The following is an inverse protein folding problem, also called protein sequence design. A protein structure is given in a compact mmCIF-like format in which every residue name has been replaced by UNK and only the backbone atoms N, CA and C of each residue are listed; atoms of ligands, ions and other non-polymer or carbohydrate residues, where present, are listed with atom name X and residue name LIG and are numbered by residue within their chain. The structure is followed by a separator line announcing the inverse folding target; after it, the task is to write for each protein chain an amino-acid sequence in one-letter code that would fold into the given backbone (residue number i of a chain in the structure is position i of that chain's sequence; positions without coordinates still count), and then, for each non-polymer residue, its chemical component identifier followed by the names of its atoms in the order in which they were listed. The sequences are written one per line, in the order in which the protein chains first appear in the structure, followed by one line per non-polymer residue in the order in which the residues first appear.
data_IF_752216725273
#
_entry.id   IF_752216725273
#
_cell.length_a   1.000
_cell.length_b   1.000
_cell.length_c   1.000
_cell.angle_alpha   90.00
_cell.angle_beta   90.00
_cell.angle_gamma   90.00
#
_symmetry.space_group_name_H-M   'P 1'
#
loop_
_entity.id
_entity.type
_entity.pdbx_description
1 polymer ?
#
# COMPACT_ATOMS: atom_id res chain seq x y z
N UNK A 1 57.77 -61.47 43.18
CA UNK A 1 58.56 -61.23 42.18
C UNK A 1 58.21 -60.29 41.19
N UNK A 2 59.21 -59.96 40.78
CA UNK A 2 59.44 -59.05 39.89
C UNK A 2 57.70 -58.75 38.70
N UNK A 3 57.72 -57.32 38.42
CA UNK A 3 58.07 -56.14 38.13
C UNK A 3 57.16 -54.98 37.14
N UNK A 4 56.75 -54.06 37.65
CA UNK A 4 56.99 -52.42 36.89
C UNK A 4 56.05 -52.97 35.99
N UNK A 5 54.97 -51.99 34.91
CA UNK A 5 54.94 -50.28 35.13
C UNK A 5 53.71 -49.87 34.90
N UNK A 6 53.51 -48.78 35.50
CA UNK A 6 52.98 -47.50 34.65
C UNK A 6 51.21 -47.25 33.57
N UNK A 7 50.47 -46.70 34.03
CA UNK A 7 50.30 -45.80 33.54
C UNK A 7 49.19 -45.04 34.84
N UNK A 8 49.74 -43.72 35.43
CA UNK A 8 49.17 -42.55 36.22
C UNK A 8 48.21 -41.60 35.27
N UNK A 9 46.87 -41.83 35.43
CA UNK A 9 46.24 -40.30 35.79
C UNK A 9 45.58 -40.26 36.97
N UNK A 10 45.42 -39.72 38.35
CA UNK A 10 45.40 -38.45 38.75
C UNK A 10 44.32 -37.51 38.39
N UNK A 11 43.23 -38.04 39.59
CA UNK A 11 42.31 -36.40 39.99
C UNK A 11 43.22 -35.50 40.24
N UNK A 12 42.75 -34.48 39.49
CA UNK A 12 42.92 -33.07 40.22
C UNK A 12 41.80 -31.79 39.66
N UNK A 13 40.97 -31.43 40.36
CA UNK A 13 39.84 -30.39 40.33
C UNK A 13 40.50 -29.01 39.44
N UNK A 14 39.68 -28.50 38.73
CA UNK A 14 39.89 -26.92 38.08
C UNK A 14 38.23 -26.48 38.41
N UNK A 15 37.77 -25.33 38.79
CA UNK A 15 37.14 -24.57 39.04
C UNK A 15 37.00 -23.55 38.00
N UNK A 16 35.71 -22.81 37.21
CA UNK A 16 35.47 -21.73 37.09
C UNK A 16 36.08 -21.27 35.50
N UNK A 17 35.31 -21.74 34.62
CA UNK A 17 34.95 -20.15 33.66
C UNK A 17 33.60 -20.20 32.07
N UNK A 18 33.17 -19.46 32.32
CA UNK A 18 31.94 -19.50 31.61
C UNK A 18 32.56 -19.73 29.59
N UNK A 19 32.47 -20.29 29.21
CA UNK A 19 32.20 -20.15 28.02
C UNK A 19 30.79 -20.74 27.24
N UNK A 20 30.25 -19.46 26.51
CA UNK A 20 29.20 -19.84 25.86
C UNK A 20 29.65 -20.57 24.82
N UNK A 21 28.74 -21.14 24.44
CA UNK A 21 28.67 -22.07 23.18
C UNK A 21 28.74 -21.34 21.95
N UNK A 22 29.45 -20.24 21.71
CA UNK A 22 29.63 -19.64 20.22
C UNK A 22 30.21 -19.99 19.42
N UNK A 23 30.03 -20.04 18.47
CA UNK A 23 30.72 -21.08 16.58
C UNK A 23 30.61 -22.18 16.70
N UNK A 24 29.93 -22.98 15.49
CA UNK A 24 29.83 -22.08 14.06
C UNK A 24 28.22 -22.64 13.37
N UNK A 25 27.83 -21.15 12.97
CA UNK A 25 27.27 -21.62 11.60
C UNK A 25 26.71 -19.72 11.19
N UNK A 26 27.20 -19.37 10.29
CA UNK A 26 27.19 -17.80 9.56
C UNK A 26 25.48 -17.86 9.13
N UNK A 27 24.65 -17.19 9.94
CA UNK A 27 23.41 -16.55 9.31
C UNK A 27 23.79 -15.90 8.29
N UNK A 28 22.98 -16.09 7.09
CA UNK A 28 22.57 -14.91 6.25
C UNK A 28 22.72 -13.41 6.92
N UNK A 29 23.82 -12.46 6.56
CA UNK A 29 23.69 -11.02 7.37
C UNK A 29 22.58 -10.53 6.68
N UNK A 30 21.14 -10.63 7.17
CA UNK A 30 20.75 -9.47 6.12
C UNK A 30 20.78 -7.99 6.40
N UNK A 31 21.67 -7.75 7.09
CA UNK A 31 22.11 -6.18 7.54
C UNK A 31 23.44 -5.57 6.35
N UNK A 32 23.94 -6.23 5.58
CA UNK A 32 25.15 -6.38 5.24
C UNK A 32 24.54 -6.28 3.56
N UNK A 33 24.66 -5.06 3.02
CA UNK A 33 24.28 -5.21 1.59
C UNK A 33 25.24 -5.83 0.62
N UNK A 34 25.98 -6.43 1.01
CA UNK A 34 27.14 -7.35 0.13
C UNK A 34 27.24 -8.75 0.26
N UNK A 35 26.21 -8.99 1.26
CA UNK A 35 25.21 -10.47 1.33
C UNK A 35 24.51 -10.56 0.28
N UNK A 36 24.38 -9.65 -0.61
CA UNK A 36 23.11 -10.23 -1.30
C UNK A 36 23.59 -10.14 -3.22
N UNK A 37 24.98 -9.44 -2.81
CA UNK A 37 25.85 -9.03 -4.37
C UNK A 37 25.55 -10.02 -5.03
N UNK A 38 25.97 -10.26 -6.32
CA UNK A 38 25.82 -11.30 -7.31
C UNK A 38 25.09 -12.87 -6.52
N UNK A 39 24.16 -12.90 -6.32
CA UNK A 39 23.53 -14.01 -5.37
C UNK A 39 22.43 -13.86 -5.45
N UNK A 40 21.79 -15.39 -5.86
CA UNK A 40 20.36 -15.17 -6.26
C UNK A 40 19.57 -16.12 -5.08
N UNK A 41 18.24 -15.87 -4.73
CA UNK A 41 17.88 -17.00 -3.58
C UNK A 41 16.34 -15.88 -3.56
N UNK A 42 15.71 -16.30 -1.72
CA UNK A 42 14.45 -15.97 -1.47
C UNK A 42 14.64 -15.15 -0.32
N UNK A 43 13.95 -13.83 -0.10
CA UNK A 43 13.72 -13.36 1.15
C UNK A 43 12.39 -13.14 1.47
N UNK A 44 11.64 -13.36 2.69
CA UNK A 44 10.47 -13.24 3.00
C UNK A 44 9.85 -13.77 4.42
N UNK A 45 8.45 -13.22 4.71
CA UNK A 45 8.11 -13.64 6.10
C UNK A 45 7.56 -15.12 6.29
N UNK A 46 7.59 -15.44 7.10
CA UNK A 46 6.93 -17.04 7.30
C UNK A 46 6.01 -16.75 8.63
N UNK A 47 4.66 -16.76 8.27
CA UNK A 47 3.63 -16.58 9.25
C UNK A 47 3.31 -18.14 9.76
N UNK A 48 3.50 -18.14 11.27
CA UNK A 48 3.49 -19.23 11.91
C UNK A 48 1.52 -19.62 12.73
N UNK A 49 1.54 -21.25 12.66
CA UNK A 49 0.27 -21.04 13.28
C UNK A 49 -0.46 -20.45 14.15
N UNK A 50 -1.21 -19.34 14.57
CA UNK A 50 -1.54 -18.64 15.77
C UNK A 50 -1.63 -19.69 17.15
N UNK A 51 -1.63 -20.41 17.21
CA UNK A 51 -2.20 -21.55 18.44
C UNK A 51 -1.50 -22.82 18.11
N UNK A 52 -0.67 -22.91 17.59
CA UNK A 52 0.61 -24.20 17.30
C UNK A 52 1.49 -24.08 18.30
N UNK A 53 2.06 -23.20 18.83
CA UNK A 53 3.35 -23.14 19.80
C UNK A 53 4.33 -21.53 20.33
N UNK A 54 3.55 -21.43 21.49
CA UNK A 54 4.36 -20.60 21.87
C UNK A 54 5.75 -20.68 22.65
N UNK A 55 6.24 -21.72 22.50
CA UNK A 55 7.82 -22.49 22.86
C UNK A 55 8.95 -22.21 21.75
N UNK A 56 9.93 -21.84 22.49
CA UNK A 56 11.42 -21.26 22.26
C UNK A 56 12.16 -22.40 21.24
N UNK A 57 11.57 -23.30 20.35
CA UNK A 57 11.97 -23.96 20.10
C UNK A 57 12.49 -23.08 18.67
N UNK A 58 13.20 -23.48 17.80
CA UNK A 58 13.45 -22.92 16.21
C UNK A 58 12.52 -24.10 15.41
N UNK A 59 11.83 -23.53 14.14
CA UNK A 59 11.01 -23.98 13.61
C UNK A 59 11.57 -23.57 12.24
N UNK A 60 11.40 -25.11 11.00
CA UNK A 60 12.10 -25.23 9.71
C UNK A 60 10.90 -25.39 8.71
N UNK A 61 11.39 -24.62 7.55
CA UNK A 61 10.60 -25.22 6.13
C UNK A 61 11.57 -25.98 5.47
N UNK A 62 11.23 -26.88 4.26
CA UNK A 62 11.60 -27.37 3.18
C UNK A 62 11.37 -26.50 2.42
N UNK A 63 12.12 -26.26 1.58
CA UNK A 63 12.05 -25.75 0.05
C UNK A 63 13.04 -25.84 -0.74
N UNK A 64 12.77 -26.83 -1.71
CA UNK A 64 13.38 -27.61 -2.50
C UNK A 64 14.81 -27.98 -1.94
N UNK A 65 15.90 -28.29 -2.10
CA UNK A 65 16.99 -28.70 -1.18
C UNK A 65 17.25 -27.98 -0.28
N UNK A 66 17.04 -27.30 0.33
CA UNK A 66 17.24 -26.51 1.16
C UNK A 66 16.22 -26.76 2.49
N UNK A 67 16.83 -26.92 4.00
CA UNK A 67 15.74 -26.99 5.15
C UNK A 67 16.24 -25.33 5.82
N UNK A 68 15.30 -24.53 5.71
CA UNK A 68 15.61 -23.07 5.90
C UNK A 68 14.83 -23.07 7.62
N UNK A 69 15.65 -22.35 8.46
CA UNK A 69 14.70 -22.30 9.64
C UNK A 69 14.24 -20.34 9.03
N UNK A 70 13.14 -20.55 10.15
CA UNK A 70 11.85 -19.64 9.54
C UNK A 70 10.94 -19.25 10.71
N UNK A 71 11.21 -19.71 11.59
CA UNK A 71 11.69 -18.73 13.14
C UNK A 71 12.66 -19.46 14.40
N UNK A 72 13.35 -18.43 15.19
CA UNK A 72 14.50 -18.71 15.91
C UNK A 72 14.26 -19.75 17.15
N UNK A 73 14.09 -20.22 17.85
CA UNK A 73 14.62 -20.48 19.14
C UNK A 73 13.93 -19.28 20.08
N UNK A 74 14.54 -18.20 20.02
CA UNK A 74 14.20 -17.04 20.99
C UNK A 74 13.16 -16.10 20.26
N UNK A 75 12.53 -16.14 19.61
CA UNK A 75 11.42 -15.75 19.28
C UNK A 75 10.11 -16.23 19.52
N UNK A 76 8.86 -15.28 19.73
CA UNK A 76 7.80 -15.60 20.26
C UNK A 76 6.94 -15.31 19.28
N UNK A 77 7.31 -14.52 18.31
CA UNK A 77 6.90 -13.70 17.35
C UNK A 77 5.68 -14.28 16.54
N UNK A 78 4.39 -14.31 16.22
CA UNK A 78 3.81 -14.88 15.11
C UNK A 78 4.27 -14.54 13.24
N UNK A 79 5.14 -13.87 13.21
CA UNK A 79 5.84 -13.61 11.92
C UNK A 79 7.15 -13.44 11.76
N UNK A 80 8.02 -14.13 11.38
CA UNK A 80 9.49 -14.16 11.32
C UNK A 80 10.54 -13.77 9.83
N UNK A 81 10.75 -12.84 9.58
CA UNK A 81 11.80 -13.02 8.58
C UNK A 81 12.59 -13.99 8.15
N UNK A 82 12.89 -14.42 6.89
CA UNK A 82 13.61 -15.80 6.43
C UNK A 82 14.43 -15.23 5.18
N UNK A 83 15.50 -15.52 5.27
CA UNK A 83 16.39 -15.47 3.82
C UNK A 83 17.45 -17.14 3.62
N UNK A 84 17.32 -17.24 1.92
CA UNK A 84 18.09 -18.14 1.58
C UNK A 84 18.81 -17.75 0.42
N UNK A 85 20.40 -17.96 0.88
CA UNK A 85 20.63 -18.14 -0.98
C UNK A 85 20.63 -19.07 -1.52
N UNK A 86 19.62 -18.98 -2.58
CA UNK A 86 19.57 -20.32 -3.78
C UNK A 86 19.76 -20.47 -5.17
N UNK A 87 20.30 -21.21 -5.52
CA UNK A 87 20.02 -21.19 -7.18
C UNK A 87 18.78 -20.94 -7.78
N UNK A 88 18.94 -20.24 -9.51
CA UNK A 88 17.84 -20.20 -10.18
C UNK A 88 17.68 -21.63 -10.18
N UNK A 89 15.81 -21.45 -10.14
CA UNK A 89 15.10 -22.55 -10.67
C UNK A 89 13.97 -23.00 -9.56
N UNK A 90 12.91 -23.87 -9.80
CA UNK A 90 11.95 -24.05 -9.00
C UNK A 90 12.10 -24.66 -8.20
N UNK A 91 11.94 -24.01 -6.67
CA UNK A 91 12.06 -24.72 -5.04
C UNK A 91 10.49 -24.85 -4.58
N UNK A 92 10.41 -26.04 -4.60
CA UNK A 92 8.87 -27.09 -4.13
C UNK A 92 8.90 -26.65 -2.40
N UNK A 93 7.94 -26.42 -1.98
CA UNK A 93 7.91 -25.93 -0.82
C UNK A 93 7.35 -27.69 -0.26
N UNK A 94 8.23 -28.50 0.38
CA UNK A 94 7.84 -29.84 0.95
C UNK A 94 7.41 -30.11 2.59
N UNK A 95 7.60 -29.14 3.37
CA UNK A 95 7.35 -29.60 4.46
C UNK A 95 7.92 -28.38 5.43
N UNK A 96 6.83 -28.10 6.56
CA UNK A 96 7.07 -27.27 8.00
C UNK A 96 7.38 -27.87 9.02
N UNK A 97 8.68 -27.84 10.06
CA UNK A 97 8.59 -28.70 11.12
C UNK A 97 8.84 -28.06 12.11
N UNK A 98 7.99 -28.22 13.93
CA UNK A 98 8.35 -26.97 14.91
C UNK A 98 8.00 -27.99 15.95
N UNK A 99 8.83 -27.94 16.97
CA UNK A 99 8.82 -28.75 18.21
C UNK A 99 7.56 -28.12 19.20
N UNK A 100 6.87 -28.68 19.64
CA UNK A 100 5.81 -28.35 20.85
C UNK A 100 6.04 -28.96 22.07
N UNK A 101 6.55 -28.25 23.29
CA UNK A 101 6.42 -29.17 24.49
C UNK A 101 7.89 -30.46 24.04
N UNK A 102 7.54 -31.19 23.93
CA UNK A 102 8.45 -32.92 24.01
C UNK A 102 7.75 -33.72 22.79
N UNK A 103 7.14 -33.16 22.17
CA UNK A 103 6.66 -33.09 20.63
C UNK A 103 7.29 -32.55 19.52
N UNK A 104 8.19 -33.37 18.38
CA UNK A 104 8.43 -33.03 17.33
C UNK A 104 7.34 -33.09 15.99
N UNK A 105 7.03 -32.03 15.55
CA UNK A 105 5.61 -32.16 14.82
C UNK A 105 6.04 -31.83 13.44
N UNK A 106 5.48 -32.08 12.37
CA UNK A 106 5.61 -32.25 10.86
C UNK A 106 4.75 -32.15 9.89
N UNK A 107 4.37 -31.23 9.29
CA UNK A 107 3.13 -30.78 8.25
C UNK A 107 4.27 -31.06 6.86
N UNK A 108 3.75 -31.80 6.32
CA UNK A 108 4.18 -32.73 4.90
C UNK A 108 3.27 -32.02 4.35
N UNK A 109 3.43 -31.47 3.55
CA UNK A 109 2.60 -30.82 2.30
C UNK A 109 2.11 -31.64 1.35
N UNK A 110 0.73 -32.19 1.20
CA UNK A 110 0.52 -33.38 -0.06
C UNK A 110 0.72 -32.97 -1.47
N UNK A 111 1.57 -33.21 -1.80
CA UNK A 111 1.97 -33.17 -3.33
C UNK A 111 1.47 -34.60 -4.50
N UNK A 112 0.72 -35.18 -3.52
CA UNK A 112 0.33 -36.73 -4.10
C UNK A 112 -0.80 -36.47 -4.94
N UNK A 113 -1.75 -35.85 -5.23
CA UNK A 113 -2.61 -35.33 -6.08
C UNK A 113 -2.63 -35.12 -7.27
N UNK A 114 -1.42 -35.51 -7.60
CA UNK A 114 -0.17 -35.80 -8.90
C UNK A 114 -1.02 -34.84 -10.18
N UNK A 115 -1.40 -33.76 -9.72
CA UNK A 115 -2.14 -32.68 -10.26
C UNK A 115 -3.23 -32.57 -10.86
N UNK A 116 -3.88 -33.61 -10.27
CA UNK A 116 -5.15 -33.58 -10.39
C UNK A 116 -6.60 -32.00 -10.33
N UNK A 117 -5.98 -31.55 -9.19
CA UNK A 117 -6.14 -29.66 -9.37
C UNK A 117 -5.08 -29.52 -9.07
N UNK A 118 -4.68 -27.94 -9.98
CA UNK A 118 -3.75 -26.79 -9.72
C UNK A 118 -3.68 -26.40 -8.19
N UNK A 119 -2.23 -26.68 -7.64
CA UNK A 119 -2.03 -26.13 -6.31
C UNK A 119 -0.63 -25.64 -6.19
N UNK A 120 -0.83 -24.33 -6.05
CA UNK A 120 0.31 -23.30 -5.71
C UNK A 120 1.19 -24.16 -4.87
N UNK A 121 1.99 -24.91 -5.11
CA UNK A 121 3.21 -25.93 -4.32
C UNK A 121 4.45 -25.56 -4.22
N UNK A 122 5.23 -24.17 -5.17
CA UNK A 122 6.74 -23.95 -5.23
C UNK A 122 7.17 -22.47 -5.77
N UNK A 123 8.15 -21.94 -5.42
CA UNK A 123 9.03 -20.71 -5.61
C UNK A 123 9.46 -21.07 -6.42
N UNK A 124 9.51 -19.81 -7.88
CA UNK A 124 11.07 -19.92 -8.81
C UNK A 124 12.05 -18.68 -8.48
N UNK A 125 12.69 -18.91 -8.16
CA UNK A 125 13.91 -18.67 -7.36
C UNK A 125 14.60 -18.01 -9.19
N UNK A 126 14.95 -16.29 -9.13
CA UNK A 126 15.06 -15.51 -10.03
C UNK A 126 17.06 -16.31 -10.45
N UNK A 127 17.23 -15.88 -12.03
CA UNK A 127 18.21 -15.62 -12.67
C UNK A 127 19.76 -15.10 -11.88
N UNK A 128 19.14 -13.46 -11.35
CA UNK A 128 19.87 -12.77 -10.46
C UNK A 128 18.91 -12.53 -9.69
N UNK A 129 19.82 -11.96 -8.30
CA UNK A 129 18.71 -11.17 -7.20
C UNK A 129 18.26 -12.47 -6.40
N UNK A 130 17.49 -11.64 -5.14
CA UNK A 130 16.47 -12.16 -4.69
C UNK A 130 15.02 -11.39 -5.08
N UNK A 131 14.39 -12.44 -4.69
CA UNK A 131 12.45 -12.19 -4.77
C UNK A 131 12.22 -12.21 -3.42
N UNK A 132 10.65 -11.63 -3.02
CA UNK A 132 10.49 -11.59 -1.97
C UNK A 132 9.10 -12.53 -1.53
N UNK A 133 8.82 -12.63 -0.56
CA UNK A 133 7.57 -14.10 -0.67
C UNK A 133 6.60 -13.87 0.51
N UNK A 134 5.56 -13.89 1.02
CA UNK A 134 4.90 -14.90 2.59
C UNK A 134 4.54 -16.04 2.49
N UNK A 135 5.01 -16.76 3.23
CA UNK A 135 4.67 -18.02 3.96
C UNK A 135 3.68 -18.23 4.85
N UNK A 136 2.87 -19.00 4.33
CA UNK A 136 1.91 -18.88 5.65
C UNK A 136 1.55 -21.08 5.35
N UNK A 137 1.34 -21.34 6.81
CA UNK A 137 0.64 -22.67 6.82
C UNK A 137 -0.55 -22.17 7.99
N UNK A 138 -1.13 -21.04 7.90
CA UNK A 138 -2.24 -20.60 8.41
C UNK A 138 -3.58 -21.08 8.64
N UNK A 139 -3.67 -20.91 7.17
CA UNK A 139 -4.48 -21.27 5.56
C UNK A 139 -4.45 -22.34 4.81
N UNK A 140 -5.16 -23.70 4.92
CA UNK A 140 -5.24 -24.93 4.67
C UNK A 140 -4.73 -25.11 2.90
N UNK A 141 -5.56 -23.62 2.19
CA UNK A 141 -5.31 -23.30 1.20
C UNK A 141 -4.44 -22.13 0.07
N UNK A 142 -3.83 -21.84 1.17
CA UNK A 142 -3.10 -20.32 0.67
C UNK A 142 -2.05 -20.40 1.29
N UNK A 143 -1.12 -21.33 1.01
CA UNK A 143 0.23 -21.64 1.20
C UNK A 143 1.30 -20.38 0.94
N UNK A 144 0.63 -19.22 -0.59
CA UNK A 144 2.09 -18.12 -0.77
C UNK A 144 0.89 -17.09 -0.60
N UNK A 145 1.83 -15.88 -0.41
CA UNK A 145 0.58 -14.58 -0.35
C UNK A 145 1.24 -13.37 -0.59
N UNK A 146 0.51 -12.12 -1.24
CA UNK A 146 1.03 -11.36 -1.05
C UNK A 146 1.11 -9.94 0.08
N UNK A 147 1.67 -9.23 0.58
CA UNK A 147 1.71 -8.41 1.51
C UNK A 147 2.57 -7.81 1.95
N UNK A 148 3.02 -6.56 1.40
CA UNK A 148 3.54 -5.42 1.36
C UNK A 148 3.55 -4.78 2.51
N UNK A 149 2.66 -4.38 3.39
CA UNK A 149 2.56 -3.88 4.83
C UNK A 149 3.68 -4.49 5.93
N UNK A 150 3.50 -6.13 5.84
CA UNK A 150 3.57 -6.84 6.79
C UNK A 150 5.27 -6.94 6.14
N UNK A 151 5.85 -7.26 4.75
CA UNK A 151 7.46 -7.57 4.11
C UNK A 151 7.88 -6.33 4.94
N UNK A 152 7.34 -5.01 4.79
CA UNK A 152 8.10 -3.80 4.85
C UNK A 152 8.49 -3.50 6.36
N UNK A 153 7.04 -4.03 7.22
CA UNK A 153 7.21 -3.75 8.71
C UNK A 153 8.68 -5.07 9.26
N UNK A 154 8.72 -6.18 8.55
CA UNK A 154 9.65 -6.99 9.20
C UNK A 154 11.20 -6.50 8.41
N UNK A 155 11.06 -6.07 7.64
CA UNK A 155 12.16 -5.50 6.66
C UNK A 155 12.64 -4.43 7.30
N UNK A 156 11.91 -3.55 7.98
CA UNK A 156 12.67 -2.46 8.98
C UNK A 156 12.80 -2.98 10.26
N UNK A 157 11.84 -3.63 10.83
CA UNK A 157 12.38 -4.61 12.13
C UNK A 157 13.45 -5.00 12.13
N UNK A 158 14.15 -5.74 11.17
CA UNK A 158 15.02 -6.81 10.69
C UNK A 158 16.33 -5.79 9.85
N UNK A 159 15.85 -4.32 10.12
CA UNK A 159 17.23 -3.62 9.33
C UNK A 159 17.83 -4.38 7.88
N UNK A 160 16.74 -5.21 7.16
CA UNK A 160 17.17 -5.70 5.51
C UNK A 160 17.91 -4.54 4.78
N UNK A 161 18.95 -5.04 4.56
CA UNK A 161 19.90 -3.79 3.40
C UNK A 161 19.12 -3.39 2.06
N UNK A 162 17.97 -4.49 1.90
CA UNK A 162 17.16 -3.91 0.75
C UNK A 162 16.16 -3.90 1.02
N UNK A 163 15.65 -2.54 -0.03
CA UNK A 163 14.56 -1.75 0.01
C UNK A 163 13.52 -2.97 0.00
N UNK A 164 12.46 -3.39 0.28
CA UNK A 164 11.53 -4.34 0.18
C UNK A 164 10.52 -3.83 -1.00
N UNK A 165 10.26 -2.83 -1.46
CA UNK A 165 9.79 -1.82 -3.24
C UNK A 165 10.74 -2.08 -3.93
N UNK A 166 11.78 -2.58 -4.08
CA UNK A 166 13.32 -2.45 -5.32
C UNK A 166 12.99 -4.25 -5.31
N UNK A 167 12.71 -5.24 -4.34
CA UNK A 167 13.08 -6.47 -4.40
C UNK A 167 11.33 -7.38 -4.71
N UNK A 168 11.73 -7.68 -6.19
CA UNK A 168 10.53 -8.62 -6.79
C UNK A 168 9.95 -9.70 -6.06
N UNK A 169 8.63 -9.65 -5.59
CA UNK A 169 7.74 -11.49 -5.60
C UNK A 169 8.30 -12.55 -6.44
N UNK A 170 8.44 -13.38 -5.83
CA UNK A 170 8.98 -14.70 -6.20
C UNK A 170 7.85 -14.87 -7.82
N UNK A 171 7.76 -15.51 -8.50
CA UNK A 171 7.02 -16.53 -9.04
C UNK A 171 6.43 -17.82 -8.34
N UNK A 172 5.03 -18.30 -8.70
CA UNK A 172 5.00 -19.19 -8.18
C UNK A 172 4.50 -20.53 -8.67
N UNK A 173 4.74 -21.77 -8.30
CA UNK A 173 4.73 -22.43 -9.01
C UNK A 173 3.51 -23.71 -9.13
N UNK A 174 2.47 -24.04 -9.80
CA UNK A 174 1.87 -25.28 -9.48
C UNK A 174 2.28 -26.30 -9.74
N UNK A 175 1.39 -27.63 -9.35
CA UNK A 175 1.33 -28.95 -9.25
C UNK A 175 1.54 -29.43 -10.81
N UNK A 176 1.00 -28.22 -11.83
CA UNK A 176 1.56 -28.80 -13.48
C UNK A 176 2.36 -28.15 -13.75
N UNK A 177 3.05 -27.55 -13.17
CA UNK A 177 4.05 -26.54 -13.67
C UNK A 177 3.83 -24.75 -14.47
N UNK A 178 2.72 -24.76 -13.92
CA UNK A 178 2.35 -23.49 -14.39
C UNK A 178 2.61 -21.90 -13.42
N UNK A 179 3.45 -21.28 -14.59
CA UNK A 179 3.37 -19.92 -13.43
C UNK A 179 1.88 -19.57 -12.88
N UNK A 180 1.57 -20.07 -11.90
CA UNK A 180 0.20 -19.17 -11.22
C UNK A 180 0.77 -17.47 -10.95
N UNK A 181 0.70 -16.67 -11.71
CA UNK A 181 0.92 -15.47 -11.09
C UNK A 181 -0.10 -15.67 -9.91
N UNK A 182 -0.22 -15.11 -9.09
CA UNK A 182 -0.92 -13.83 -8.15
C UNK A 182 -0.87 -12.94 -9.18
N UNK A 183 -2.16 -12.82 -9.79
CA UNK A 183 -2.53 -11.45 -10.32
C UNK A 183 -1.52 -10.31 -9.28
N UNK A 184 -0.66 -10.07 -10.00
CA UNK A 184 0.34 -8.81 -8.82
C UNK A 184 -0.08 -8.20 -8.40
N UNK A 185 -0.66 -7.65 -7.10
CA UNK A 185 -1.98 -6.77 -6.55
C UNK A 185 -1.41 -5.58 -6.79
N UNK A 186 -0.22 -5.51 -7.29
CA UNK A 186 0.61 -4.09 -8.26
C UNK A 186 -0.29 -4.34 -9.42
N UNK A 187 -0.03 -5.23 -10.27
CA UNK A 187 -0.50 -5.30 -11.66
C UNK A 187 -2.16 -5.09 -11.79
N UNK A 188 -3.03 -5.74 -10.66
CA UNK A 188 -4.58 -5.57 -10.41
C UNK A 188 -5.08 -4.16 -10.38
N UNK A 189 -3.95 -3.44 -9.39
CA UNK A 189 -4.27 -2.12 -9.03
C UNK A 189 -3.90 -1.46 -10.54
N UNK A 190 -2.53 -1.65 -11.01
CA UNK A 190 -2.88 -0.62 -12.72
C UNK A 190 -3.89 -1.43 -13.17
N UNK A 191 -4.15 -2.71 -13.84
CA UNK A 191 -5.13 -3.00 -14.98
C UNK A 191 -6.63 -2.23 -14.31
N UNK A 192 -6.77 -2.11 -12.81
CA UNK A 192 -7.87 -1.20 -12.36
C UNK A 192 -8.09 0.46 -12.71
N UNK A 193 -6.94 0.51 -12.60
CA UNK A 193 -6.51 2.03 -12.52
C UNK A 193 -6.72 2.42 -14.45
N UNK A 194 -5.87 1.42 -15.25
CA UNK A 194 -6.05 2.12 -16.50
C UNK A 194 -7.24 1.16 -17.30
N UNK A 195 -8.51 0.33 -16.42
CA UNK A 195 -9.57 0.48 -17.03
C UNK A 195 -11.02 1.47 -16.18
N UNK A 196 -10.53 2.32 -15.18
CA UNK A 196 -10.92 3.59 -14.80
C UNK A 196 -10.61 4.54 -16.09
N UNK A 197 -9.10 5.07 -16.24
CA UNK A 197 -9.06 5.75 -17.72
C UNK A 197 -9.62 5.73 -18.51
N UNK A 198 -9.54 4.32 -19.19
CA UNK A 198 -10.62 3.95 -19.98
C UNK A 198 -11.86 4.19 -19.78
N UNK A 199 -12.84 4.17 -18.63
CA UNK A 199 -13.99 4.22 -17.83
C UNK A 199 -14.86 5.50 -18.04
N UNK A 200 -13.68 6.44 -17.33
CA UNK A 200 -14.26 8.04 -16.93
C UNK A 200 -14.50 9.01 -17.55
N UNK A 201 -14.09 8.87 -19.31
CA UNK A 201 -13.90 9.51 -20.25
C UNK A 201 -15.59 8.97 -20.91
N UNK A 202 -16.52 7.87 -20.69
CA UNK A 202 -17.56 7.54 -21.08
C UNK A 202 -18.41 7.56 -20.46
N UNK A 203 -18.73 8.22 -18.92
CA UNK A 203 -19.66 8.75 -18.19
C UNK A 203 -20.88 9.21 -19.11
N UNK A 204 -22.19 9.07 -18.84
CA UNK A 204 -23.04 9.45 -18.96
C UNK A 204 -24.15 10.39 -18.51
N UNK A 205 -25.06 10.86 -18.87
CA UNK A 205 -26.46 11.40 -17.61
C UNK A 205 -26.93 10.76 -16.67
N UNK A 206 -26.69 9.42 -16.64
CA UNK A 206 -27.02 8.21 -15.85
C UNK A 206 -25.91 7.91 -14.94
N UNK A 207 -24.84 8.52 -15.22
CA UNK A 207 -23.40 8.37 -14.22
C UNK A 207 -23.69 9.99 -13.48
N UNK A 208 -24.36 10.81 -13.44
CA UNK A 208 -24.61 11.89 -12.87
C UNK A 208 -25.28 11.59 -11.40
N UNK A 209 -24.11 11.96 -10.26
CA UNK A 209 -24.90 11.79 -8.93
C UNK A 209 -24.71 12.92 -8.08
N UNK A 210 -25.30 13.30 -6.71
CA UNK A 210 -25.54 14.10 -5.82
C UNK A 210 -24.10 14.51 -5.78
N UNK A 211 -23.93 15.79 -5.71
CA UNK A 211 -22.59 16.77 -5.48
C UNK A 211 -22.54 17.79 -4.26
N UNK A 212 -21.91 17.97 -3.51
CA UNK A 212 -21.64 18.95 -2.35
C UNK A 212 -21.63 20.23 -3.40
N UNK A 213 -22.74 21.06 -2.49
CA UNK A 213 -23.05 22.39 -3.32
C UNK A 213 -21.67 23.37 -2.16
N UNK A 214 -21.39 24.88 -2.73
CA UNK A 214 -20.88 25.33 -1.92
C UNK A 214 -21.80 26.51 -1.79
N UNK A 215 -22.94 26.46 -1.01
CA UNK A 215 -24.04 27.74 -0.80
C UNK A 215 -24.54 27.23 0.91
N UNK A 216 -25.55 28.06 1.14
CA UNK A 216 -25.32 28.19 2.50
C UNK A 216 -26.56 26.92 3.42
N UNK A 217 -26.96 25.96 2.49
CA UNK A 217 -27.54 24.74 3.21
C UNK A 217 -26.83 23.45 2.79
N UNK A 218 -25.16 23.90 2.58
CA UNK A 218 -24.65 22.75 2.81
C UNK A 218 -24.31 22.23 3.76
N UNK A 219 -24.91 21.11 4.24
CA UNK A 219 -24.23 20.15 5.26
C UNK A 219 -23.18 19.73 5.32
N UNK A 220 -22.56 19.12 3.86
CA UNK A 220 -21.22 18.81 3.89
C UNK A 220 -20.12 19.82 3.69
N UNK A 221 -20.49 21.01 3.77
CA UNK A 221 -18.69 21.87 3.44
C UNK A 221 -18.88 22.93 4.79
N UNK A 222 -17.88 23.34 4.91
CA UNK A 222 -17.53 24.08 5.68
C UNK A 222 -17.77 25.50 5.68
N UNK A 223 -18.45 26.19 5.54
CA UNK A 223 -18.46 27.92 5.29
C UNK A 223 -17.65 28.86 5.79
N UNK A 224 -17.67 29.98 5.73
CA UNK A 224 -17.42 31.25 6.75
C UNK A 224 -18.98 31.63 6.87
N UNK A 225 -18.84 32.64 7.94
CA UNK A 225 -20.08 32.88 8.90
C UNK A 225 -21.10 33.64 7.90
N UNK A 226 -20.11 34.26 6.98
CA UNK A 226 -20.94 34.76 5.96
C UNK A 226 -21.02 34.21 4.36
N UNK A 227 -20.82 32.71 4.04
CA UNK A 227 -20.40 32.27 3.37
C UNK A 227 -20.04 32.82 1.99
N UNK A 228 -18.68 33.54 2.78
CA UNK A 228 -17.56 34.18 1.26
C UNK A 228 -16.44 33.54 1.23
N UNK A 229 -16.44 32.11 2.15
CA UNK A 229 -14.71 31.53 2.09
C UNK A 229 -15.45 29.82 2.90
N UNK A 230 -15.21 28.99 2.10
CA UNK A 230 -15.22 27.49 2.07
C UNK A 230 -13.70 26.99 2.64
N UNK A 231 -13.76 26.13 3.58
CA UNK A 231 -12.76 25.24 3.94
C UNK A 231 -12.45 24.06 2.91
N UNK A 232 -11.25 23.89 2.52
CA UNK A 232 -11.03 22.39 1.48
C UNK A 232 -9.95 21.91 1.92
N UNK A 233 -9.42 20.83 1.53
CA UNK A 233 -8.42 20.05 2.05
C UNK A 233 -8.23 19.54 0.34
N UNK A 234 -6.66 19.53 0.75
CA UNK A 234 -6.17 19.24 -0.64
C UNK A 234 -5.16 17.85 -0.12
N UNK A 235 -4.38 16.74 -1.36
CA UNK A 235 -3.30 15.65 -0.78
C UNK A 235 -2.52 16.34 -1.68
N UNK A 236 -1.02 16.12 -1.48
CA UNK A 236 0.16 16.83 -2.04
C UNK A 236 1.62 15.90 -1.30
N UNK A 237 2.69 16.16 -2.10
CA UNK A 237 3.91 15.48 -1.18
C UNK A 237 5.08 16.58 -0.76
N UNK A 238 4.46 17.62 -1.27
CA UNK A 238 5.43 19.00 -0.77
C UNK A 238 4.76 19.62 0.65
N UNK A 239 5.18 19.20 2.18
CA UNK A 239 5.33 20.33 3.06
C UNK A 239 5.54 21.33 3.56
N UNK A 240 6.45 21.93 2.82
CA UNK A 240 7.01 23.06 3.05
C UNK A 240 6.02 24.30 2.21
N UNK A 241 5.29 23.85 1.28
CA UNK A 241 4.68 24.40 0.21
C UNK A 241 3.42 25.28 0.93
N UNK A 242 2.92 24.77 2.24
CA UNK A 242 1.60 25.15 3.20
C UNK A 242 2.27 24.92 4.62
N UNK A 243 2.18 26.31 4.95
CA UNK A 243 2.48 26.13 6.88
C UNK A 243 1.12 26.53 7.28
N UNK A 244 1.42 25.85 8.32
CA UNK A 244 0.31 25.92 9.43
C UNK A 244 -0.30 27.70 9.93
N UNK A 245 -1.30 28.00 9.42
CA UNK A 245 -1.40 29.63 9.63
C UNK A 245 -1.04 30.82 9.18
N UNK A 246 -0.42 29.97 7.46
CA UNK A 246 0.22 31.11 6.37
C UNK A 246 -1.03 31.29 5.73
N UNK A 247 -1.49 32.78 5.68
CA UNK A 247 -2.14 33.29 4.35
C UNK A 247 -1.15 33.70 2.98
N UNK A 248 -1.07 33.51 2.17
CA UNK A 248 -0.46 32.88 1.16
C UNK A 248 -1.49 32.93 -0.21
N UNK A 249 -0.63 33.50 -1.33
CA UNK A 249 -1.02 33.22 -2.66
C UNK A 249 -0.93 32.47 -3.05
N UNK A 250 -1.78 31.53 -3.69
CA UNK A 250 -1.06 30.32 -4.96
C UNK A 250 -0.48 30.84 -5.93
N UNK A 251 0.85 30.21 -6.27
CA UNK A 251 1.39 30.47 -7.40
C UNK A 251 1.70 28.81 -8.52
N UNK A 252 0.59 28.12 -8.17
CA UNK A 252 0.82 27.05 -8.75
C UNK A 252 -0.73 27.08 -9.73
N UNK A 253 -0.15 26.69 -11.21
CA UNK A 253 -1.64 26.63 -12.12
C UNK A 253 -2.91 27.04 -11.34
N UNK A 254 -2.94 25.83 -10.62
CA UNK A 254 -4.34 25.44 -10.20
C UNK A 254 -4.17 24.12 -8.84
N UNK A 255 -4.88 24.48 -7.60
CA UNK A 255 -5.11 23.45 -6.62
C UNK A 255 -6.47 22.81 -6.46
N UNK A 256 -6.38 21.14 -6.59
CA UNK A 256 -7.11 20.13 -6.63
C UNK A 256 -7.94 20.44 -5.20
N UNK A 257 -8.92 20.00 -4.68
CA UNK A 257 -9.27 19.61 -3.33
C UNK A 257 -10.40 19.30 -3.31
N UNK A 258 -11.27 18.87 -2.18
CA UNK A 258 -11.99 18.54 -1.46
C UNK A 258 -12.71 18.66 -0.01
N UNK A 259 -14.10 18.98 -0.05
CA UNK A 259 -14.81 19.43 1.35
C UNK A 259 -14.22 19.07 2.29
N UNK A 260 -14.04 19.16 3.60
CA UNK A 260 -13.60 18.71 5.00
C UNK A 260 -14.49 17.66 5.40
N UNK A 261 -15.45 18.07 5.31
CA UNK A 261 -16.88 17.51 6.29
C UNK A 261 -16.76 16.20 5.09
N UNK A 262 -17.72 16.29 3.97
CA UNK A 262 -17.63 15.44 2.74
C UNK A 262 -16.43 14.13 3.08
N UNK A 263 -15.66 14.38 2.89
CA UNK A 263 -14.47 13.68 3.25
C UNK A 263 -14.62 12.71 4.34
N UNK A 264 -14.73 13.56 5.77
CA UNK A 264 -15.05 13.05 6.84
C UNK A 264 -16.02 12.40 6.72
N UNK A 265 -17.38 12.76 6.49
CA UNK A 265 -18.56 11.40 6.28
C UNK A 265 -18.29 10.59 5.81
N UNK A 266 -17.82 10.44 4.40
CA UNK A 266 -16.84 9.18 3.92
C UNK A 266 -15.88 8.08 4.94
N UNK A 267 -15.22 8.98 5.37
CA UNK A 267 -14.39 8.62 6.20
C UNK A 267 -14.99 7.22 7.51
N UNK A 268 -15.38 8.12 7.88
CA UNK A 268 -16.29 7.85 8.93
C UNK A 268 -17.48 6.47 8.27
N UNK A 269 -17.91 6.38 7.59
CA UNK A 269 -18.79 5.25 6.38
C UNK A 269 -17.67 4.06 5.86
N UNK A 270 -16.68 4.57 5.68
CA UNK A 270 -15.79 3.59 5.00
C UNK A 270 -14.44 3.07 5.72
N UNK A 271 -14.16 3.83 6.96
CA UNK A 271 -12.73 3.39 7.32
C UNK A 271 -12.58 1.56 8.24
N UNK A 272 -13.86 1.28 8.18
CA UNK A 272 -13.78 -0.20 9.20
C UNK A 272 -13.09 -1.02 8.20
N UNK A 273 -11.93 -1.98 8.27
CA UNK A 273 -11.55 -3.03 7.53
C UNK A 273 -10.58 -2.46 6.66
N UNK A 274 -10.16 -1.02 7.11
CA UNK A 274 -9.39 -0.55 5.87
C UNK A 274 -7.87 -0.55 6.22
N UNK A 275 -7.00 -1.56 5.04
CA UNK A 275 -5.61 -1.81 5.93
C UNK A 275 -4.45 -1.44 5.41
N UNK A 276 -4.49 -0.57 4.26
CA UNK A 276 -4.16 -0.13 3.39
C UNK A 276 -4.29 1.92 2.64
N UNK A 277 -4.19 2.45 4.35
CA UNK A 277 -5.20 4.11 3.53
C UNK A 277 -4.65 4.74 3.20
N UNK A 278 -3.15 4.70 2.58
CA UNK A 278 -2.21 5.16 1.27
C UNK A 278 -2.82 5.07 -0.01
N UNK A 279 -2.90 3.06 -0.52
CA UNK A 279 -3.90 2.98 -1.94
C UNK A 279 -5.37 3.20 -1.43
N UNK A 280 -6.01 2.93 -0.52
CA UNK A 280 -7.36 3.47 -0.58
C UNK A 280 -7.60 4.53 -0.90
N UNK A 281 -6.80 5.71 -0.47
CA UNK A 281 -6.71 7.09 -0.40
C UNK A 281 -6.57 7.63 -2.21
N UNK A 282 -5.56 7.00 -2.87
CA UNK A 282 -5.34 6.82 -4.06
C UNK A 282 -6.61 6.66 -4.75
N UNK A 283 -7.12 5.51 -4.46
CA UNK A 283 -8.80 5.28 -5.02
C UNK A 283 -9.60 5.76 -4.90
N UNK A 284 -10.45 6.38 -3.82
CA UNK A 284 -10.89 7.72 -3.56
C UNK A 284 -10.88 8.93 -4.12
N UNK A 285 -9.81 9.41 -4.62
CA UNK A 285 -9.62 10.58 -5.10
C UNK A 285 -9.19 10.58 -6.59
N UNK A 286 -9.37 9.27 -6.98
CA UNK A 286 -8.91 9.02 -8.58
C UNK A 286 -7.20 9.62 -8.55
N UNK A 287 -6.40 9.43 -7.64
CA UNK A 287 -4.81 9.03 -8.15
C UNK A 287 -4.54 8.17 -8.80
N UNK A 288 -3.34 7.90 -9.59
CA UNK A 288 -2.52 7.02 -9.66
C UNK A 288 -2.17 6.18 -8.69
N UNK A 289 -1.74 4.38 -9.43
CA UNK A 289 -0.71 3.88 -8.31
C UNK A 289 0.48 4.54 -7.32
N UNK A 290 1.17 4.96 -8.53
CA UNK A 290 2.84 5.97 -8.32
C UNK A 290 2.00 6.83 -7.94
N UNK A 291 1.20 7.61 -7.42
CA UNK A 291 1.08 8.87 -6.88
C UNK A 291 1.55 9.05 -5.06
N UNK A 292 2.84 10.06 -5.61
CA UNK A 292 3.40 9.54 -4.13
C UNK A 292 2.94 11.30 -2.77
N UNK A 293 1.76 11.37 -2.86
CA UNK A 293 0.92 12.24 -1.94
C UNK A 293 1.46 12.29 -0.49
N UNK A 294 1.72 12.55 0.44
CA UNK A 294 1.95 11.91 1.67
C UNK A 294 1.50 13.38 3.34
N UNK A 295 1.19 14.64 2.49
CA UNK A 295 0.11 15.33 3.36
C UNK A 295 -0.81 15.87 2.91
N UNK A 296 -1.75 16.11 4.13
CA UNK A 296 -3.15 16.52 3.42
C UNK A 296 -2.95 17.99 4.11
N UNK A 297 -3.11 19.12 3.33
CA UNK A 297 -3.37 20.83 4.06
C UNK A 297 -5.09 21.01 3.67
N UNK A 298 -5.22 21.59 4.94
CA UNK A 298 -6.70 22.15 5.29
C UNK A 298 -6.43 23.37 5.26
N UNK A 299 -7.45 24.30 4.71
CA UNK A 299 -7.00 25.95 4.32
C UNK A 299 -8.69 26.13 4.14
N UNK A 300 -8.61 27.67 4.36
CA UNK A 300 -9.68 28.69 3.67
C UNK A 300 -9.09 29.46 2.27
N UNK A 301 -10.39 29.62 1.48
CA UNK A 301 -10.23 29.97 0.62
C UNK A 301 -11.66 31.00 -0.15
N UNK A 302 -11.25 32.18 -0.50
CA UNK A 302 -12.65 32.74 -1.01
C UNK A 302 -13.55 31.37 -2.01
N UNK A 303 -14.94 31.42 -2.29
CA UNK A 303 -15.89 31.11 -3.00
C UNK A 303 -15.69 31.26 -4.43
N UNK A 304 -15.68 32.54 -5.02
CA UNK A 304 -15.45 32.90 -5.85
C UNK A 304 -14.22 32.37 -7.05
N UNK A 305 -12.90 31.80 -6.39
CA UNK A 305 -11.86 31.54 -6.65
C UNK A 305 -11.83 29.97 -7.11
N UNK A 306 -13.06 29.09 -6.40
CA UNK A 306 -13.34 28.23 -6.50
C UNK A 306 -14.39 27.54 -8.16
N UNK A 307 -13.57 26.43 -8.61
CA UNK A 307 -14.43 25.62 -9.70
C UNK A 307 -14.57 24.54 -9.20
N UNK A 308 -15.47 24.17 -10.02
CA UNK A 308 -16.09 22.37 -10.08
C UNK A 308 -15.63 22.41 -11.43
N UNK A 309 -14.48 20.97 -11.29
CA UNK A 309 -13.68 20.58 -12.27
C UNK A 309 -14.93 19.67 -12.94
N UNK A 310 -15.79 20.16 -13.75
CA UNK A 310 -16.84 19.68 -14.85
C UNK A 310 -17.58 20.41 -15.42
N UNK A 311 -18.48 19.81 -16.38
CA UNK A 311 -19.31 20.48 -17.35
C UNK A 311 -20.22 21.62 -16.67
N UNK A 312 -20.43 21.80 -15.23
CA UNK A 312 -20.96 22.70 -14.90
C UNK A 312 -20.07 23.09 -13.65
N UNK A 313 -19.14 24.63 -13.82
CA UNK A 313 -18.23 24.53 -13.34
C UNK A 313 -18.49 25.91 -11.84
N UNK A 314 -19.59 26.07 -11.70
CA UNK A 314 -20.40 26.91 -10.86
C UNK A 314 -20.57 25.92 -9.60
N UNK A 315 -19.62 25.89 -8.11
CA UNK A 315 -19.63 24.95 -7.40
C UNK A 315 -20.63 25.17 -6.67
N UNK A 316 -21.61 26.08 -6.68
CA UNK A 316 -22.89 26.58 -6.09
C UNK A 316 -24.10 25.47 -6.86
N UNK A 317 -23.97 25.33 -8.12
CA UNK A 317 -25.53 24.63 -8.65
C UNK A 317 -25.10 22.91 -8.62
N UNK A 318 -26.29 22.48 -8.38
CA UNK A 318 -26.45 21.19 -8.01
C UNK A 318 -26.61 20.47 -8.98
N UNK A 319 -27.15 21.19 -10.50
CA UNK A 319 -27.76 20.37 -11.69
C UNK A 319 -26.39 20.43 -12.72
N UNK A 320 -25.99 19.23 -12.55
CA UNK A 320 -24.41 18.88 -13.62
C UNK A 320 -25.47 18.26 -14.81
N UNK A 321 -24.28 18.36 -15.77
CA UNK A 321 -24.45 17.90 -17.53
C UNK A 321 -23.55 17.42 -17.79
N UNK A 322 -23.40 16.43 -19.38
CA UNK A 322 -22.33 16.04 -19.62
C UNK A 322 -21.98 16.98 -21.24
N UNK A 323 -22.61 18.29 -20.78
CA UNK A 323 -21.91 18.96 -21.65
C UNK A 323 -21.76 20.36 -20.96
N UNK A 324 -21.31 21.70 -21.77
CA UNK A 324 -21.31 22.76 -21.21
C UNK A 324 -22.54 23.28 -21.46
N UNK A 325 -22.87 24.22 -20.16
CA UNK A 325 -24.60 24.61 -20.46
C UNK A 325 -24.34 25.78 -21.79
N UNK A 326 -25.39 26.24 -22.81
CA UNK A 326 -25.18 27.25 -23.74
C UNK A 326 -24.78 28.58 -22.91
N UNK A 327 -25.50 28.94 -22.07
CA UNK A 327 -24.86 29.67 -21.07
C UNK A 327 -23.56 30.06 -20.77
N UNK A 328 -23.46 29.06 -20.26
CA UNK A 328 -21.67 28.87 -20.01
C UNK A 328 -20.85 29.27 -21.28
N UNK A 329 -21.05 28.26 -22.34
CA UNK A 329 -20.13 28.39 -23.80
C UNK A 329 -20.63 29.97 -24.35
N UNK A 330 -21.57 30.97 -24.00
CA UNK A 330 -21.56 32.15 -24.29
C UNK A 330 -21.07 33.05 -23.45
N UNK A 331 -20.57 32.31 -22.02
CA UNK A 331 -20.17 33.30 -21.23
C UNK A 331 -18.45 33.73 -21.65
N UNK A 332 -18.23 35.13 -21.57
CA UNK A 332 -17.18 35.52 -22.06
C UNK A 332 -15.95 36.55 -20.85
N UNK A 333 -16.62 36.23 -20.06
CA UNK A 333 -15.77 36.87 -18.96
C UNK A 333 -14.90 36.16 -18.64
N UNK A 334 -13.51 36.80 -18.13
CA UNK A 334 -12.07 36.12 -17.78
C UNK A 334 -12.29 34.80 -16.98
N UNK A 335 -12.88 34.37 -15.80
CA UNK A 335 -13.21 33.25 -15.04
C UNK A 335 -13.82 32.13 -16.30
N UNK A 336 -14.93 32.72 -16.96
CA UNK A 336 -15.10 31.51 -18.03
C UNK A 336 -14.30 31.17 -19.12
N UNK A 337 -13.68 32.42 -19.13
CA UNK A 337 -12.45 32.02 -20.53
C UNK A 337 -11.18 30.98 -19.69
N UNK A 338 -10.90 31.24 -18.97
CA UNK A 338 -9.61 30.79 -18.00
C UNK A 338 -10.10 29.42 -18.10
N UNK A 339 -11.40 29.13 -17.02
CA UNK A 339 -11.76 27.82 -17.08
C UNK A 339 -12.31 26.62 -18.44
N UNK A 340 -12.47 27.92 -19.27
CA UNK A 340 -12.71 26.35 -20.47
C UNK A 340 -11.35 26.26 -20.89
N UNK A 341 -10.05 27.48 -21.27
CA UNK A 341 -8.64 26.83 -21.37
C UNK A 341 -8.06 25.99 -20.70
N UNK A 342 -8.60 25.85 -19.36
CA UNK A 342 -7.93 25.25 -18.54
C UNK A 342 -8.91 23.83 -18.58
N UNK A 343 -10.05 23.68 -18.69
CA UNK A 343 -10.86 22.40 -19.07
C UNK A 343 -10.48 21.44 -20.15
N UNK A 344 -10.01 22.09 -21.29
CA UNK A 344 -9.46 21.31 -22.45
C UNK A 344 -8.33 21.19 -22.59
N UNK A 345 -7.12 22.15 -21.90
CA UNK A 345 -5.73 21.18 -21.49
C UNK A 345 -5.97 20.34 -20.34
N UNK A 346 -6.62 20.00 -19.30
CA UNK A 346 -6.61 19.26 -18.51
C UNK A 346 -7.18 17.87 -19.00
N UNK A 347 -8.06 17.91 -20.36
CA UNK A 347 -8.72 16.76 -20.72
C UNK A 347 -8.07 16.44 -21.54
N UNK A 348 -7.01 17.06 -22.12
CA UNK A 348 -5.98 16.63 -23.18
C UNK A 348 -5.17 15.74 -22.51
N UNK A 349 -5.11 15.34 -21.28
CA UNK A 349 -3.86 14.70 -20.37
C UNK A 349 -4.94 13.78 -19.52
N UNK A 350 -5.56 14.11 -18.98
CA UNK A 350 -6.32 13.14 -17.81
C UNK A 350 -6.30 12.14 -18.43
N UNK A 351 -6.58 10.99 -19.88
CA UNK A 351 -6.70 9.65 -19.69
C UNK A 351 -5.03 9.32 -20.24
N UNK A 352 -4.14 10.16 -20.04
CA UNK A 352 -3.32 8.97 -20.35
C UNK A 352 -2.92 7.98 -19.52
N UNK A 353 -2.07 7.19 -19.95
CA UNK A 353 -1.08 5.98 -19.10
C UNK A 353 -0.57 6.72 -18.17
N UNK A 354 0.57 7.75 -18.83
CA UNK A 354 1.97 8.02 -18.04
C UNK A 354 1.08 9.37 -17.32
N UNK A 355 0.98 9.33 -16.03
CA UNK A 355 0.74 11.28 -15.58
C UNK A 355 -1.07 11.63 -15.46
N UNK A 356 -1.67 10.71 -15.95
CA UNK A 356 -3.07 10.32 -16.54
C UNK A 356 -4.09 10.69 -14.85
N UNK A 357 -5.00 10.80 -14.57
CA UNK A 357 -5.91 10.24 -13.72
C UNK A 357 -7.00 10.01 -14.30
N UNK A 358 -8.04 9.06 -13.62
CA UNK A 358 -9.70 8.73 -14.12
C UNK A 358 -11.00 10.11 -13.64
N UNK A 359 -10.71 11.36 -14.32
CA UNK A 359 -11.50 12.63 -14.77
C UNK A 359 -13.00 12.15 -14.93
N UNK A 360 -14.25 12.17 -14.06
CA UNK A 360 -15.55 12.02 -14.52
C UNK A 360 -15.80 12.80 -15.15
N UNK A 361 -15.41 14.59 -14.99
CA UNK A 361 -16.01 15.45 -15.63
C UNK A 361 -17.63 15.95 -15.17
N UNK A 362 -17.90 15.39 -14.30
CA UNK A 362 -19.28 15.49 -13.73
C UNK A 362 -19.47 15.77 -12.19
N UNK A 363 -18.15 16.25 -11.92
CA UNK A 363 -17.89 17.08 -10.87
C UNK A 363 -17.49 16.03 -9.43
N UNK A 364 -17.12 14.92 -9.32
CA UNK A 364 -16.72 13.73 -8.60
C UNK A 364 -15.50 13.29 -8.98
N UNK A 365 -14.31 12.46 -8.23
CA UNK A 365 -13.69 11.98 -7.98
C UNK A 365 -14.31 10.11 -8.68
N UNK A 366 -13.32 10.11 -9.46
CA UNK A 366 -13.79 8.41 -9.74
C UNK A 366 -13.06 7.34 -8.62
N UNK A 367 -13.74 6.87 -8.26
CA UNK A 367 -13.04 5.91 -7.06
C UNK A 367 -12.99 4.60 -7.43
N UNK A 368 -11.54 3.98 -7.92
CA UNK A 368 -11.61 3.11 -8.72
C UNK A 368 -11.00 2.03 -7.53
N UNK A 369 -11.10 1.93 -7.01
CA UNK A 369 -11.57 0.98 -5.73
C UNK A 369 -12.55 0.46 -5.16
N UNK A 370 -13.74 0.86 -5.93
CA UNK A 370 -15.10 0.55 -5.42
C UNK A 370 -15.42 -0.89 -6.41
N UNK A 371 -15.95 -1.97 -5.89
CA UNK A 371 -16.59 -3.18 -6.78
C UNK A 371 -18.21 -3.22 -6.94
N UNK A 372 -18.71 -2.17 -6.11
CA UNK A 372 -20.23 -2.40 -6.46
C UNK A 372 -20.57 -1.45 -7.48
N UNK A 373 -19.95 -0.92 -8.35
CA UNK A 373 -20.39 -0.48 -9.71
C UNK A 373 -20.54 0.76 -9.74
N UNK A 374 -20.69 1.79 -8.37
CA UNK A 374 -21.06 2.48 -7.98
C UNK A 374 -19.46 2.83 -8.18
N UNK A 375 -18.73 4.38 -8.45
CA UNK A 375 -17.45 4.89 -8.87
C UNK A 375 -17.60 6.37 -8.21
N UNK A 376 -18.43 6.90 -7.66
CA UNK A 376 -18.57 8.09 -6.97
C UNK A 376 -17.23 8.07 -5.41
N UNK A 377 -16.31 8.82 -5.84
CA UNK A 377 -15.60 9.32 -4.63
C UNK A 377 -15.86 10.28 -3.70
N UNK A 378 -15.19 11.62 -3.90
CA UNK A 378 -16.02 12.54 -3.49
C UNK A 378 -15.86 13.86 -4.38
N UNK A 379 -16.65 14.77 -3.79
CA UNK A 379 -16.83 16.26 -5.05
C UNK A 379 -15.74 16.58 -4.89
N UNK A 380 -15.19 16.92 -6.20
CA UNK A 380 -13.92 17.62 -6.52
C UNK A 380 -14.15 19.54 -6.56
N UNK A 381 -13.03 20.00 -6.56
CA UNK A 381 -12.98 21.44 -6.69
C UNK A 381 -11.68 21.54 -7.61
N UNK A 382 -11.53 22.28 -8.08
CA UNK A 382 -10.09 23.29 -8.23
C UNK A 382 -10.09 24.68 -7.76
N UNK A 383 -9.10 25.16 -7.36
CA UNK A 383 -8.59 26.43 -6.81
C UNK A 383 -7.50 26.79 -7.77
N UNK A 384 -8.14 27.94 -8.65
CA UNK A 384 -7.74 28.93 -9.71
C UNK A 384 -5.77 29.50 -8.65
N UNK A 385 -4.83 29.34 -9.21
CA UNK A 385 -3.84 30.27 -9.50
C UNK A 385 -3.78 31.61 -9.44
N UNK A 386 -3.10 32.71 -7.90
CA UNK A 386 -3.72 33.80 -7.67
C UNK A 386 -4.60 33.87 -6.43
N UNK A 387 -5.91 33.16 -6.32
CA UNK A 387 -6.26 32.71 -4.68
C UNK A 387 -5.45 33.32 -4.03
N UNK A 388 -6.05 34.08 -2.86
CA UNK A 388 -5.38 34.48 -1.53
C UNK A 388 -6.08 32.95 -1.05
N UNK A 389 -5.41 32.06 0.21
CA UNK A 389 -5.99 30.90 0.85
C UNK A 389 -4.99 30.89 2.18
N UNK A 390 -5.88 30.81 3.29
CA UNK A 390 -5.40 30.92 4.79
C UNK A 390 -5.31 29.39 5.08
N UNK A 391 -4.05 28.86 5.22
CA UNK A 391 -3.60 27.28 5.84
C UNK A 391 -4.15 27.37 7.75
N UNK A 392 -4.95 26.25 7.56
CA UNK A 392 -5.58 25.91 8.90
C UNK A 392 -3.92 24.65 9.39
N UNK A 393 -3.96 24.14 8.47
CA UNK A 393 -2.57 23.49 8.89
C UNK A 393 -2.22 21.81 8.11
N UNK A 394 -0.96 21.64 8.01
CA UNK A 394 -0.59 20.55 7.11
C UNK A 394 -0.10 19.30 8.07
N UNK A 395 -0.40 18.21 7.66
CA UNK A 395 -0.37 16.76 8.34
C UNK A 395 -0.01 15.64 7.56
N UNK A 396 1.10 15.01 7.59
CA UNK A 396 1.04 13.99 6.90
C UNK A 396 -0.13 12.65 7.12
N UNK A 397 -0.28 11.89 6.21
CA UNK A 397 -1.62 11.34 5.87
C UNK A 397 -1.93 10.68 7.49
N UNK A 398 -0.98 10.31 8.24
CA UNK A 398 -1.70 9.59 9.31
C UNK A 398 -1.73 10.24 10.55
N UNK A 399 -1.52 11.58 10.19
CA UNK A 399 -1.90 12.68 11.33
C UNK A 399 -3.19 12.90 10.92
N UNK A 400 -3.30 13.03 9.86
CA UNK A 400 -4.40 13.89 9.01
C UNK A 400 -6.13 12.57 9.28
N UNK A 401 -5.59 11.45 8.98
CA UNK A 401 -6.76 10.66 8.79
C UNK A 401 -6.95 10.35 10.68
N UNK A 402 -5.69 10.26 11.75
CA UNK A 402 -5.97 10.53 13.05
C UNK A 402 -6.95 11.48 13.89
N UNK A 403 -6.43 12.78 13.03
CA UNK A 403 -7.64 14.12 13.12
C UNK A 403 -9.04 14.30 13.00
N UNK A 404 -9.29 13.49 11.61
CA UNK A 404 -10.30 13.28 10.49
C UNK A 404 -11.42 12.21 11.60
N UNK A 405 -10.48 10.95 12.36
CA UNK A 405 -11.63 10.15 13.12
C UNK A 405 -11.96 10.98 14.48
N UNK A 406 -10.68 11.96 14.99
CA UNK A 406 -11.48 12.37 16.21
C UNK A 406 -12.77 13.49 16.39
N UNK A 407 -12.74 14.20 14.89
CA UNK A 407 -13.78 14.92 14.82
C UNK A 407 -15.12 14.66 14.74
N UNK A 408 -16.11 14.94 15.77
CA UNK A 408 -17.60 14.28 15.94
C UNK A 408 -18.76 15.17 15.41
#
# INVERSE_FOLDING_TARGET
MNKFAKSICALSAVAVTGAALMACAGGFKVKDPESFKNKSGVIGVFRQAAFYCSDVNPQYMTLGDKRILVKSGWSSEQDNLFVNEMNPGVATLYSYEYTCGENDNKLVLDTADNGKRPFPIAVKIPDDGFCKIVISFLENDNLFSHNDALLQEQFEKEKVALNPDNVPYCDIIDTKGNVVSFVNRDSLIDAQYEAALKSAPKLTSDDIQPLVNLDQNSSVATLSGDNTQVMLVTWHNDPDQFKDGQIMTLKKDFVWAFTDKEFMKWFNENKDGVNNWTLRLKQLLGKAPDFDGTYFTVFWVPVKDVFRPAFVPDPTNDVMNVAFPSSFEEDRSESAMWFKKWFDKTRSQAYRREGGFPWTRLGYTYDWGRTDGDKYGLTEFIVREGAEIEVKFTRGTKGFLAWTRDRK
#
